data_IF_132157249896
#
_entry.id   IF_132157249896
#
_cell.length_a   1.000
_cell.length_b   1.000
_cell.length_c   1.000
_cell.angle_alpha   90.00
_cell.angle_beta   90.00
_cell.angle_gamma   90.00
#
_symmetry.space_group_name_H-M   'P 1'
#
loop_
_entity.id
_entity.type
_entity.pdbx_description
1 polymer ?
#
# COMPACT_ATOMS: atom_id res chain seq x y z
N UNK A 1 34.56 -1.86 -35.79
CA UNK A 1 33.72 -1.65 -34.50
C UNK A 1 33.05 -0.48 -33.70
N UNK A 2 31.97 -0.16 -34.56
CA UNK A 2 31.10 1.33 -34.30
C UNK A 2 29.90 0.91 -33.16
N UNK A 3 29.87 1.88 -32.46
CA UNK A 3 29.42 2.20 -31.33
C UNK A 3 27.57 2.34 -31.66
N UNK A 4 26.93 2.14 -31.31
CA UNK A 4 25.48 2.59 -31.41
C UNK A 4 25.59 4.17 -30.82
N UNK A 5 24.86 4.59 -31.61
CA UNK A 5 23.91 6.28 -31.35
C UNK A 5 23.18 6.53 -30.23
N UNK A 6 23.14 7.20 -29.47
CA UNK A 6 21.58 7.20 -28.19
C UNK A 6 21.45 8.44 -28.58
N UNK A 7 20.25 8.25 -29.25
CA UNK A 7 19.49 9.85 -29.34
C UNK A 7 18.89 10.35 -28.52
N UNK A 8 19.04 11.82 -28.09
CA UNK A 8 17.51 12.65 -26.91
C UNK A 8 16.72 12.21 -27.50
N UNK A 9 15.69 12.20 -25.89
CA UNK A 9 14.02 12.37 -26.36
C UNK A 9 13.89 13.71 -26.17
N UNK A 10 13.75 14.43 -27.50
CA UNK A 10 12.96 16.17 -27.31
C UNK A 10 11.79 16.30 -26.83
N UNK A 11 11.41 17.11 -25.44
CA UNK A 11 10.42 17.28 -24.81
C UNK A 11 9.51 18.53 -25.52
N UNK A 12 8.29 18.56 -26.18
CA UNK A 12 7.41 19.44 -26.43
C UNK A 12 7.09 20.60 -25.38
N UNK A 13 7.51 22.21 -25.76
CA UNK A 13 7.66 23.17 -25.35
C UNK A 13 5.89 23.29 -25.26
N UNK A 14 5.63 23.65 -24.18
CA UNK A 14 4.07 24.33 -23.97
C UNK A 14 4.38 25.83 -23.41
N UNK A 15 4.21 26.27 -24.70
CA UNK A 15 3.67 27.92 -24.90
C UNK A 15 2.71 28.30 -24.08
N UNK A 16 2.64 29.29 -23.46
CA UNK A 16 1.32 30.47 -22.79
C UNK A 16 0.96 31.06 -23.90
N UNK A 17 -0.97 31.01 -23.81
CA UNK A 17 -1.88 31.82 -24.66
C UNK A 17 -1.91 33.51 -23.74
N UNK A 18 -1.05 34.38 -24.58
CA UNK A 18 -1.30 35.80 -24.01
C UNK A 18 -2.79 36.20 -24.56
N UNK A 19 -3.66 36.85 -23.72
CA UNK A 19 -5.16 37.08 -23.88
C UNK A 19 -4.84 38.83 -23.84
N UNK A 20 -5.72 39.69 -25.07
CA UNK A 20 -4.99 41.05 -25.49
C UNK A 20 -6.67 41.49 -24.14
N UNK A 21 -6.20 43.02 -23.81
CA UNK A 21 -6.66 43.91 -22.71
C UNK A 21 -7.79 44.54 -23.77
N UNK A 22 -9.09 44.94 -23.68
CA UNK A 22 -9.97 45.38 -24.10
C UNK A 22 -9.77 46.83 -23.34
N UNK A 23 -9.67 47.84 -23.74
CA UNK A 23 -10.25 49.21 -23.17
C UNK A 23 -11.61 49.39 -23.59
N UNK A 24 -12.47 49.74 -22.38
CA UNK A 24 -13.58 50.75 -22.56
C UNK A 24 -13.53 51.95 -21.72
N UNK A 25 -14.41 52.89 -22.54
CA UNK A 25 -14.16 54.24 -21.53
C UNK A 25 -14.26 54.68 -20.20
N UNK A 26 -14.66 56.04 -19.45
CA UNK A 26 -15.22 56.72 -18.65
C UNK A 26 -16.29 57.06 -19.25
N UNK A 27 -17.26 56.90 -18.23
CA UNK A 27 -19.08 57.60 -18.24
C UNK A 27 -19.04 57.92 -16.66
N UNK A 28 -18.90 59.16 -16.31
CA UNK A 28 -18.81 59.44 -14.96
C UNK A 28 -20.73 59.76 -14.54
N UNK A 29 -20.79 58.85 -13.82
CA UNK A 29 -22.18 59.44 -12.78
C UNK A 29 -22.34 59.27 -11.07
N UNK A 30 -22.07 60.81 -11.15
CA UNK A 30 -22.29 60.75 -9.45
C UNK A 30 -23.59 60.44 -8.98
N UNK A 31 -23.51 59.58 -7.72
CA UNK A 31 -24.38 59.15 -6.96
C UNK A 31 -23.70 59.10 -5.77
N UNK A 32 -24.48 59.85 -4.60
CA UNK A 32 -24.26 59.86 -3.33
C UNK A 32 -24.02 58.85 -2.68
N UNK A 33 -23.32 58.54 -2.05
CA UNK A 33 -22.68 57.45 -1.20
C UNK A 33 -23.24 56.97 0.18
N UNK A 34 -24.42 57.01 1.17
CA UNK A 34 -24.07 56.42 1.96
C UNK A 34 -23.17 55.45 2.56
N UNK A 35 -22.35 55.67 3.61
CA UNK A 35 -21.22 54.40 3.75
C UNK A 35 -21.64 54.02 5.05
N UNK A 36 -22.26 52.52 5.11
CA UNK A 36 -22.42 51.53 5.85
C UNK A 36 -21.16 50.78 6.22
N UNK A 37 -20.80 51.38 6.85
CA UNK A 37 -19.42 50.51 7.53
C UNK A 37 -19.61 49.13 7.56
N UNK A 38 -19.54 48.50 6.72
CA UNK A 38 -19.63 47.01 7.21
C UNK A 38 -17.79 46.35 7.72
N UNK A 39 -18.16 45.75 8.88
CA UNK A 39 -17.37 45.08 9.30
C UNK A 39 -16.67 44.03 8.46
N UNK A 40 -15.43 43.85 8.43
CA UNK A 40 -15.05 42.74 7.40
C UNK A 40 -15.08 41.48 8.56
N UNK A 41 -16.09 40.91 7.82
CA UNK A 41 -16.66 39.44 8.07
C UNK A 41 -15.43 38.41 8.18
N UNK A 42 -15.07 37.91 9.30
CA UNK A 42 -13.66 36.74 8.93
C UNK A 42 -14.77 35.68 8.08
N UNK A 43 -13.70 36.05 7.19
CA UNK A 43 -14.22 34.72 5.85
C UNK A 43 -13.44 33.16 6.63
N UNK A 44 -14.75 32.88 7.94
CA UNK A 44 -14.22 30.98 7.97
C UNK A 44 -14.00 30.57 6.62
N UNK A 45 -12.93 30.13 7.30
CA UNK A 45 -11.99 28.74 6.06
C UNK A 45 -12.88 27.87 6.41
N UNK A 46 -13.40 27.43 5.00
CA UNK A 46 -13.77 26.03 4.83
C UNK A 46 -13.48 25.18 5.95
N UNK A 47 -13.84 24.06 6.40
CA UNK A 47 -13.87 23.04 7.26
C UNK A 47 -12.88 22.13 6.11
N UNK A 48 -11.82 21.76 6.62
CA UNK A 48 -11.07 20.91 6.08
C UNK A 48 -11.61 19.56 5.73
N UNK A 49 -11.86 19.22 4.75
CA UNK A 49 -12.53 18.16 3.96
C UNK A 49 -12.08 16.70 4.71
N UNK A 50 -12.73 16.86 6.14
CA UNK A 50 -12.64 14.94 6.55
C UNK A 50 -11.75 14.11 5.69
N UNK A 51 -10.66 13.06 6.25
CA UNK A 51 -9.86 12.30 5.84
C UNK A 51 -10.39 10.93 5.77
N UNK A 52 -11.61 10.50 4.87
CA UNK A 52 -12.47 9.20 4.95
C UNK A 52 -11.48 7.98 4.44
N UNK A 53 -11.68 7.43 5.53
CA UNK A 53 -11.09 5.93 5.24
C UNK A 53 -12.13 4.82 5.94
N UNK A 54 -11.95 3.57 5.07
CA UNK A 54 -12.61 2.85 5.80
C UNK A 54 -11.87 1.64 5.35
N UNK A 55 -11.73 0.23 6.35
CA UNK A 55 -11.32 -1.50 6.27
C UNK A 55 -12.49 -2.26 6.52
N UNK A 56 -12.05 -3.19 5.88
CA UNK A 56 -13.28 -4.25 5.82
C UNK A 56 -12.41 -5.65 5.30
N UNK A 57 -12.38 -6.61 5.96
CA UNK A 57 -11.95 -8.23 5.68
C UNK A 57 -12.74 -9.14 6.12
N UNK A 58 -12.45 -9.90 5.05
CA UNK A 58 -12.93 -11.44 5.78
C UNK A 58 -11.81 -12.38 6.37
N UNK A 59 -11.76 -12.97 7.82
CA UNK A 59 -10.53 -13.87 8.52
C UNK A 59 -11.52 -14.61 9.16
N UNK A 60 -12.43 -14.67 9.82
CA UNK A 60 -13.24 -15.92 10.16
C UNK A 60 -14.03 -16.82 9.22
N UNK A 61 -13.92 -17.97 10.46
CA UNK A 61 -14.42 -19.21 9.33
C UNK A 61 -16.13 -18.31 9.27
N UNK A 62 -16.89 -17.77 10.03
CA UNK A 62 -18.41 -17.15 9.78
C UNK A 62 -17.78 -15.66 8.59
N UNK A 63 -17.28 -15.02 8.90
CA UNK A 63 -17.42 -14.20 7.61
C UNK A 63 -16.48 -14.67 6.60
N UNK A 64 -16.52 -15.28 5.99
CA UNK A 64 -15.66 -16.00 4.78
C UNK A 64 -17.18 -16.99 4.39
N UNK A 65 -17.92 -17.66 5.09
CA UNK A 65 -19.32 -18.35 4.56
C UNK A 65 -19.98 -17.36 4.31
N UNK A 66 -20.00 -15.60 4.96
CA UNK A 66 -21.02 -14.48 4.45
C UNK A 66 -20.71 -14.49 2.68
N UNK A 67 -19.47 -15.00 2.20
CA UNK A 67 -19.14 -15.35 1.08
C UNK A 67 -20.38 -16.07 0.17
N UNK A 68 -20.00 -15.82 -1.17
CA UNK A 68 -20.66 -16.74 -2.19
C UNK A 68 -19.35 -16.98 -2.52
N UNK A 69 -19.43 -18.67 -2.71
CA UNK A 69 -18.44 -19.82 -3.52
C UNK A 69 -19.06 -20.20 -4.65
N UNK A 70 -18.22 -20.94 -5.64
CA UNK A 70 -18.27 -21.49 -6.09
C UNK A 70 -16.93 -22.42 -7.14
N UNK A 71 -17.07 -23.75 -6.33
CA UNK A 71 -16.23 -24.45 -6.46
C UNK A 71 -14.66 -24.55 -5.22
N UNK A 72 -15.58 -23.96 -4.13
CA UNK A 72 -14.42 -23.61 -3.32
C UNK A 72 -15.42 -24.18 -2.09
N UNK A 73 -14.86 -24.50 -0.70
CA UNK A 73 -14.90 -24.90 0.90
C UNK A 73 -14.44 -23.86 1.59
N UNK A 74 -15.26 -23.31 2.42
CA UNK A 74 -15.11 -22.68 3.53
C UNK A 74 -14.89 -23.61 4.73
N UNK A 75 -13.84 -24.07 5.49
CA UNK A 75 -13.52 -24.27 6.68
C UNK A 75 -12.44 -24.23 7.85
N UNK A 76 -12.41 -24.41 8.90
CA UNK A 76 -11.47 -23.73 9.73
C UNK A 76 -10.21 -22.24 9.69
N UNK A 77 -11.69 -21.51 9.23
CA UNK A 77 -10.91 -19.55 9.11
C UNK A 77 -10.15 -19.65 7.79
N UNK A 78 -10.55 -20.62 6.70
CA UNK A 78 -9.96 -20.90 5.15
C UNK A 78 -11.28 -20.85 4.17
N UNK A 79 -10.81 -20.68 2.61
CA UNK A 79 -11.29 -20.90 1.79
C UNK A 79 -10.46 -21.83 0.89
N UNK A 80 -10.61 -23.22 0.61
CA UNK A 80 -9.84 -23.97 0.04
C UNK A 80 -10.48 -24.05 -1.53
N UNK A 81 -9.66 -24.44 -2.49
CA UNK A 81 -10.05 -24.98 -4.09
C UNK A 81 -10.38 -26.55 -3.38
N UNK A 82 -11.90 -26.68 -3.64
CA UNK A 82 -12.45 -27.93 -3.28
C UNK A 82 -12.66 -28.87 -4.80
N UNK A 83 -13.43 -28.40 -5.31
CA UNK A 83 -14.16 -29.14 -6.92
C UNK A 83 -14.27 -27.88 -7.58
N UNK A 84 -13.39 -27.80 -8.81
CA UNK A 84 -12.85 -26.57 -9.62
C UNK A 84 -14.47 -26.49 -10.65
N UNK A 85 -14.97 -25.31 -10.70
CA UNK A 85 -16.25 -25.33 -11.44
C UNK A 85 -15.81 -24.01 -13.13
N UNK A 86 -14.48 -23.82 -13.23
CA UNK A 86 -14.03 -22.99 -14.12
C UNK A 86 -12.81 -23.45 -14.67
N UNK A 87 -12.05 -23.39 -15.48
CA UNK A 87 -10.88 -23.25 -16.06
C UNK A 87 -10.57 -21.82 -16.42
N UNK A 88 -8.96 -21.71 -16.27
CA UNK A 88 -7.97 -20.27 -16.71
C UNK A 88 -7.16 -21.00 -17.50
N UNK A 89 -6.51 -19.93 -18.21
CA UNK A 89 -5.38 -20.06 -18.93
C UNK A 89 -4.58 -18.47 -18.54
N UNK A 90 -3.17 -19.18 -18.35
CA UNK A 90 -2.44 -18.62 -17.99
C UNK A 90 -0.92 -18.48 -18.36
N UNK A 91 0.08 -17.89 -19.02
CA UNK A 91 1.22 -18.15 -19.86
C UNK A 91 1.16 -19.73 -20.42
N UNK A 92 -0.02 -20.22 -21.14
CA UNK A 92 0.23 -20.98 -22.02
C UNK A 92 -0.02 -22.35 -21.07
N UNK A 93 -0.53 -21.86 -20.25
CA UNK A 93 -0.81 -23.34 -18.88
C UNK A 93 -2.31 -23.26 -18.54
N UNK A 94 -2.97 -24.32 -18.91
CA UNK A 94 -3.73 -24.42 -17.99
C UNK A 94 -4.86 -25.11 -16.54
N UNK A 95 -5.34 -23.94 -16.15
CA UNK A 95 -5.26 -24.31 -14.75
C UNK A 95 -7.26 -24.23 -14.38
N UNK A 96 -6.97 -25.53 -13.02
CA UNK A 96 -8.48 -25.87 -12.57
C UNK A 96 -8.59 -24.64 -11.57
N UNK A 97 -10.00 -24.20 -11.44
CA UNK A 97 -10.39 -22.50 -10.52
C UNK A 97 -11.72 -23.03 -10.02
N UNK A 98 -11.65 -22.36 -8.88
CA UNK A 98 -12.31 -21.87 -7.99
C UNK A 98 -12.48 -20.51 -7.39
N UNK A 99 -13.70 -19.97 -6.97
CA UNK A 99 -13.83 -18.51 -6.34
C UNK A 99 -15.03 -18.47 -5.18
N UNK A 100 -14.20 -17.21 -3.99
CA UNK A 100 -14.89 -16.95 -3.77
C UNK A 100 -15.16 -15.18 -3.28
N UNK A 101 -16.91 -14.46 -3.42
CA UNK A 101 -16.81 -13.88 -3.58
C UNK A 101 -17.37 -12.74 -2.10
N UNK A 102 -16.95 -11.90 -1.77
CA UNK A 102 -17.37 -11.34 -0.71
C UNK A 102 -19.05 -10.71 -0.55
N UNK A 103 -19.52 -10.46 0.22
CA UNK A 103 -20.49 -9.56 0.39
C UNK A 103 -20.23 -8.43 -0.24
N UNK A 104 -20.81 -7.22 -0.59
CA UNK A 104 -21.39 -5.85 -0.80
C UNK A 104 -20.63 -4.96 0.73
N UNK A 105 -19.10 -3.96 -0.02
CA UNK A 105 -19.44 -3.20 1.22
C UNK A 105 -19.42 -1.88 1.05
N UNK A 106 -20.13 -1.32 1.72
CA UNK A 106 -20.36 0.03 2.02
C UNK A 106 -19.63 0.97 2.62
N UNK A 107 -19.18 1.36 2.48
CA UNK A 107 -18.05 2.57 3.40
C UNK A 107 -18.76 3.71 4.30
N UNK A 108 -19.82 3.95 3.64
CA UNK A 108 -20.74 5.09 4.10
C UNK A 108 -19.99 6.31 3.32
N UNK A 109 -19.15 6.61 2.72
CA UNK A 109 -18.88 7.28 1.79
C UNK A 109 -18.73 7.25 -0.04
N UNK A 110 -18.71 8.35 -0.30
CA UNK A 110 -18.15 8.14 -1.97
C UNK A 110 -16.36 7.57 -1.96
N UNK A 111 -15.95 6.71 -2.33
CA UNK A 111 -14.39 6.30 -2.32
C UNK A 111 -13.81 6.64 -3.19
N UNK A 112 -12.40 7.09 -3.73
CA UNK A 112 -11.59 7.18 -4.78
C UNK A 112 -10.84 6.08 -5.19
N UNK A 113 -10.70 5.79 -4.04
CA UNK A 113 -9.35 4.36 -3.90
C UNK A 113 -9.70 3.31 -3.10
N UNK A 114 -9.04 2.57 -3.42
CA UNK A 114 -8.91 1.19 -2.84
C UNK A 114 -7.78 0.10 -2.70
N UNK A 115 -7.22 -0.09 -2.04
CA UNK A 115 -5.79 -1.00 -1.68
C UNK A 115 -6.49 -2.16 -0.69
N UNK A 116 -5.89 -3.29 -1.52
CA UNK A 116 -6.41 -4.69 -1.21
C UNK A 116 -5.50 -5.38 -0.41
N UNK A 117 -6.04 -6.45 0.28
CA UNK A 117 -5.06 -7.37 1.37
C UNK A 117 -5.27 -8.44 1.26
N UNK A 118 -4.22 -9.25 1.07
CA UNK A 118 -4.73 -11.05 1.30
C UNK A 118 -3.55 -11.85 2.39
N UNK A 119 -3.86 -12.72 2.79
CA UNK A 119 -3.20 -13.81 3.20
C UNK A 119 -3.46 -15.31 2.31
N UNK A 120 -2.77 -16.08 1.84
CA UNK A 120 -3.32 -17.13 0.51
C UNK A 120 -1.89 -18.54 1.00
N UNK A 121 -2.09 -19.23 0.84
CA UNK A 121 -1.23 -20.30 0.89
C UNK A 121 -1.25 -20.99 -0.69
N UNK A 122 -0.16 -20.90 -1.86
CA UNK A 122 -0.57 -21.59 -3.01
C UNK A 122 0.63 -22.79 -3.26
N UNK A 123 0.56 -23.71 -2.75
CA UNK A 123 1.49 -24.64 -3.01
C UNK A 123 1.79 -24.81 -3.88
N UNK A 124 2.94 -25.67 -4.65
CA UNK A 124 3.09 -26.38 -6.20
C UNK A 124 2.54 -25.39 -7.24
N UNK A 125 2.10 -25.51 -8.00
CA UNK A 125 1.81 -24.46 -9.54
C UNK A 125 0.60 -24.11 -8.92
N UNK A 126 0.39 -23.55 -7.68
CA UNK A 126 -1.06 -22.85 -7.73
C UNK A 126 -0.86 -21.35 -7.30
N UNK A 127 -2.13 -20.64 -7.68
CA UNK A 127 -2.04 -19.00 -7.59
C UNK A 127 -3.51 -19.06 -7.22
N UNK A 128 -3.72 -17.61 -6.63
CA UNK A 128 -4.43 -16.66 -6.54
C UNK A 128 -4.57 -15.47 -7.20
N UNK A 129 -5.93 -15.01 -7.83
CA UNK A 129 -6.36 -13.80 -8.26
C UNK A 129 -7.09 -12.88 -7.08
N UNK A 130 -6.72 -11.84 -6.98
CA UNK A 130 -7.21 -10.90 -5.98
C UNK A 130 -7.95 -9.63 -6.97
N UNK A 131 -9.59 -10.14 -7.40
CA UNK A 131 -10.30 -8.99 -8.20
C UNK A 131 -10.85 -8.35 -7.58
N UNK A 132 -11.43 -6.88 -7.94
CA UNK A 132 -12.92 -6.16 -7.37
C UNK A 132 -13.46 -4.96 -8.12
N UNK A 133 -15.03 -4.94 -8.25
CA UNK A 133 -16.09 -4.00 -8.90
C UNK A 133 -16.55 -3.33 -7.87
N UNK A 134 -16.83 -2.28 -8.08
CA UNK A 134 -17.67 -0.88 -7.27
C UNK A 134 -19.08 -0.95 -8.23
N UNK A 135 -20.03 -0.16 -7.37
CA UNK A 135 -21.28 0.47 -8.25
C UNK A 135 -21.21 2.15 -7.88
N UNK A 136 -21.20 2.70 -8.60
CA UNK A 136 -21.46 4.36 -8.11
C UNK A 136 -22.79 4.68 -7.66
N UNK A 137 -22.73 6.51 -7.10
CA UNK A 137 -24.01 6.30 -7.21
C UNK A 137 -25.12 6.39 -7.61
N UNK A 138 -25.53 6.23 -9.21
CA UNK A 138 -26.39 5.82 -9.86
C UNK A 138 -27.11 4.30 -9.81
N UNK A 139 -26.20 2.90 -9.32
CA UNK A 139 -26.03 2.01 -9.24
C UNK A 139 -25.02 1.09 -10.53
N UNK A 140 -24.41 2.10 -11.22
CA UNK A 140 -23.82 1.44 -12.41
C UNK A 140 -22.77 0.66 -11.94
N UNK A 141 -22.49 -0.30 -12.25
CA UNK A 141 -21.64 -1.70 -12.14
C UNK A 141 -20.10 -1.44 -12.94
N UNK A 142 -18.91 -1.56 -12.38
CA UNK A 142 -17.61 -2.10 -12.75
C UNK A 142 -17.89 -3.34 -13.04
N UNK A 143 -16.66 -3.68 -14.22
CA UNK A 143 -16.37 -5.00 -14.57
C UNK A 143 -15.48 -5.43 -13.04
N UNK A 144 -14.54 -6.16 -13.28
CA UNK A 144 -14.06 -7.27 -12.48
C UNK A 144 -12.50 -6.58 -13.16
N UNK A 145 -11.87 -6.00 -12.04
CA UNK A 145 -10.67 -5.45 -12.56
C UNK A 145 -9.69 -6.62 -11.80
N UNK A 146 -8.25 -7.31 -12.27
CA UNK A 146 -8.01 -7.58 -11.52
C UNK A 146 -6.44 -7.10 -10.55
N UNK A 147 -6.49 -6.87 -9.41
CA UNK A 147 -5.50 -6.08 -8.93
C UNK A 147 -3.82 -6.97 -8.47
N UNK A 148 -4.15 -7.84 -8.39
CA UNK A 148 -3.11 -9.12 -8.51
C UNK A 148 -3.30 -10.53 -8.57
N UNK A 149 -2.41 -11.15 -9.36
CA UNK A 149 -2.06 -12.37 -9.75
C UNK A 149 -0.60 -12.96 -8.60
N UNK A 150 -0.88 -13.69 -7.60
CA UNK A 150 -0.20 -14.13 -6.35
C UNK A 150 0.22 -15.26 -6.39
N UNK A 151 1.21 -15.71 -6.28
CA UNK A 151 1.75 -17.29 -5.92
C UNK A 151 2.66 -16.85 -4.68
N UNK A 152 2.85 -17.69 -3.99
CA UNK A 152 4.21 -17.61 -2.74
C UNK A 152 5.48 -17.62 -2.94
N UNK A 153 5.75 -18.22 -4.73
CA UNK A 153 6.90 -18.86 -4.94
C UNK A 153 6.82 -18.33 -6.76
N UNK A 154 7.72 -18.03 -6.84
CA UNK A 154 7.91 -17.70 -8.61
C UNK A 154 8.17 -18.63 -9.81
N UNK A 155 8.51 -20.12 -8.63
CA UNK A 155 9.09 -21.35 -9.58
C UNK A 155 8.09 -21.60 -10.81
N UNK A 156 6.41 -21.70 -10.64
CA UNK A 156 5.70 -21.83 -11.95
C UNK A 156 5.21 -20.73 -12.32
N UNK A 157 4.73 -19.58 -11.50
CA UNK A 157 4.16 -17.88 -11.73
C UNK A 157 5.05 -17.21 -11.17
N UNK A 158 4.69 -15.86 -12.14
CA UNK A 158 5.39 -14.93 -11.91
C UNK A 158 4.24 -14.05 -11.38
N UNK A 159 4.50 -13.17 -10.22
CA UNK A 159 3.59 -12.09 -9.23
C UNK A 159 3.38 -11.33 -10.52
N UNK A 160 2.45 -10.67 -10.47
CA UNK A 160 2.11 -9.44 -11.42
C UNK A 160 1.16 -8.67 -11.29
N UNK A 161 0.73 -7.18 -11.02
CA UNK A 161 -0.38 -6.92 -10.49
C UNK A 161 -0.85 -6.88 -12.63
N UNK A 162 -2.35 -6.14 -13.07
CA UNK A 162 -2.44 -5.74 -14.17
C UNK A 162 -2.83 -4.01 -14.80
N UNK A 163 -2.46 -3.75 -15.47
CA UNK A 163 -2.79 -2.84 -15.53
C UNK A 163 -3.25 -2.21 -17.26
N UNK A 164 -4.08 -1.47 -17.47
CA UNK A 164 -4.84 -1.16 -18.76
C UNK A 164 -6.09 -1.75 -18.46
N UNK A 165 -6.94 -1.48 -17.20
CA UNK A 165 -8.13 -2.05 -17.35
C UNK A 165 -8.80 -0.70 -16.82
N UNK A 166 -8.73 0.63 -17.56
CA UNK A 166 -9.35 1.34 -17.54
C UNK A 166 -10.66 1.72 -18.68
N UNK A 167 -11.47 0.93 -18.60
CA UNK A 167 -12.31 0.45 -19.66
C UNK A 167 -14.08 0.82 -18.73
N UNK A 168 -14.14 1.28 -17.86
CA UNK A 168 -15.38 1.57 -17.01
C UNK A 168 -15.34 3.19 -15.99
N UNK A 169 -15.99 2.36 -14.98
CA UNK A 169 -15.54 3.49 -14.04
C UNK A 169 -14.45 3.43 -12.72
N UNK A 170 -13.46 2.48 -13.01
CA UNK A 170 -11.84 2.60 -12.04
C UNK A 170 -11.02 1.97 -13.19
N UNK A 171 -10.00 2.30 -12.50
CA UNK A 171 -8.74 1.40 -13.00
C UNK A 171 -7.54 0.87 -12.30
N UNK A 172 -6.98 0.08 -12.56
CA UNK A 172 -5.54 -0.45 -11.52
C UNK A 172 -4.61 0.61 -11.82
N UNK A 173 -3.96 1.35 -11.07
CA UNK A 173 -2.38 2.05 -10.92
C UNK A 173 -1.68 0.73 -9.93
N UNK A 174 -0.75 0.22 -10.39
CA UNK A 174 0.37 -0.68 -9.89
C UNK A 174 -0.48 -1.46 -8.58
N UNK A 175 -0.77 -1.36 -7.73
CA UNK A 175 -1.33 -1.91 -6.25
C UNK A 175 -3.11 -1.05 -5.77
N UNK A 176 -3.25 0.19 -6.72
CA UNK A 176 -4.29 1.41 -5.84
C UNK A 176 -5.56 0.92 -7.44
N UNK A 177 -6.54 0.32 -6.96
CA UNK A 177 -7.63 0.14 -7.64
C UNK A 177 -8.53 2.09 -7.42
N UNK A 178 -8.01 3.18 -8.73
CA UNK A 178 -8.51 4.28 -8.85
C UNK A 178 -9.93 4.48 -9.28
N UNK A 179 -10.69 4.73 -8.69
CA UNK A 179 -12.01 5.64 -9.28
C UNK A 179 -12.32 7.16 -8.84
N UNK A 180 -11.89 8.10 -9.74
CA UNK A 180 -11.55 9.13 -9.43
C UNK A 180 -13.26 10.07 -9.22
N UNK A 181 -14.16 9.60 -10.13
CA UNK A 181 -15.64 9.72 -10.20
C UNK A 181 -16.20 9.45 -8.57
N UNK A 182 -16.00 8.44 -8.15
CA UNK A 182 -15.90 7.93 -6.67
C UNK A 182 -17.12 6.96 -7.05
N UNK A 183 -17.03 5.77 -6.21
CA UNK A 183 -17.81 5.40 -6.03
C UNK A 183 -18.16 4.55 -4.71
N UNK A 184 -19.89 3.97 -4.07
CA UNK A 184 -20.55 4.02 -3.16
C UNK A 184 -20.44 2.27 -2.57
N UNK A 185 -19.82 1.22 -2.95
CA UNK A 185 -19.95 0.40 -2.43
C UNK A 185 -18.78 -0.54 -3.68
N UNK A 186 -18.24 -1.72 -3.05
CA UNK A 186 -17.37 -2.63 -3.39
C UNK A 186 -17.76 -3.91 -2.99
N UNK A 187 -17.12 -4.63 -3.93
CA UNK A 187 -17.17 -6.17 -4.01
C UNK A 187 -15.48 -6.68 -4.53
N UNK A 188 -14.77 -7.64 -3.67
CA UNK A 188 -13.68 -8.54 -3.63
C UNK A 188 -13.93 -9.76 -4.06
N UNK A 189 -13.28 -10.39 -5.32
CA UNK A 189 -12.97 -11.56 -5.76
C UNK A 189 -12.15 -12.47 -5.72
N UNK A 190 -11.77 -13.21 -4.60
CA UNK A 190 -10.43 -14.46 -4.98
C UNK A 190 -10.95 -15.63 -6.14
N UNK A 191 -9.97 -15.52 -7.11
CA UNK A 191 -9.95 -16.81 -8.10
C UNK A 191 -8.46 -17.46 -7.41
N UNK A 192 -8.78 -19.13 -6.66
CA UNK A 192 -8.21 -19.86 -5.97
C UNK A 192 -7.45 -20.92 -7.42
N UNK A 193 -6.31 -21.04 -7.98
CA UNK A 193 -6.09 -21.58 -8.90
C UNK A 193 -5.00 -22.93 -9.16
N UNK A 194 -5.35 -24.24 -9.54
CA UNK A 194 -3.99 -24.82 -9.60
C UNK A 194 -3.93 -25.43 -10.96
N UNK A 195 -3.04 -25.84 -11.29
CA UNK A 195 -2.52 -26.52 -12.53
C UNK A 195 -3.20 -27.68 -12.86
N UNK A 196 -3.82 -27.74 -13.90
CA UNK A 196 -4.77 -28.60 -14.09
C UNK A 196 -4.21 -30.06 -14.17
N UNK A 197 -4.72 -31.14 -13.59
CA UNK A 197 -4.65 -32.18 -13.27
C UNK A 197 -3.69 -32.85 -11.95
N UNK A 198 -3.12 -31.41 -11.51
CA UNK A 198 -2.53 -31.98 -9.98
C UNK A 198 -3.41 -31.41 -8.86
N UNK A 199 -3.72 -31.97 -7.89
CA UNK A 199 -3.80 -32.23 -6.69
C UNK A 199 -3.34 -30.80 -5.58
N UNK A 200 -2.28 -29.77 -5.81
CA UNK A 200 -2.15 -29.23 -5.12
C UNK A 200 -3.39 -28.07 -4.84
N UNK A 201 -3.47 -28.13 -3.58
CA UNK A 201 -5.12 -27.16 -2.90
C UNK A 201 -4.26 -25.50 -2.46
N UNK A 202 -4.84 -24.99 -3.18
CA UNK A 202 -4.64 -23.39 -2.67
C UNK A 202 -5.55 -22.80 -1.42
N UNK A 203 -4.83 -21.82 -0.90
CA UNK A 203 -5.99 -21.64 0.30
C UNK A 203 -6.04 -19.59 0.12
N UNK A 204 -6.78 -19.47 0.70
CA UNK A 204 -7.31 -17.89 1.39
C UNK A 204 -7.35 -17.91 2.65
N UNK A 205 -6.93 -17.40 3.86
CA UNK A 205 -6.81 -17.36 5.22
C UNK A 205 -7.66 -15.62 5.79
N UNK A 206 -7.14 -14.99 4.87
CA UNK A 206 -7.78 -13.40 4.55
C UNK A 206 -7.97 -12.63 3.78
N UNK A 207 -8.99 -11.76 3.22
CA UNK A 207 -8.59 -10.76 2.42
C UNK A 207 -10.00 -9.98 3.03
N UNK A 208 -9.14 -9.06 2.81
CA UNK A 208 -10.02 -7.01 2.66
C UNK A 208 -9.24 -6.34 1.71
N UNK A 209 -9.94 -4.85 2.31
CA UNK A 209 -9.17 -3.86 1.66
C UNK A 209 -9.61 -2.68 2.70
N UNK A 210 -8.44 -1.45 1.96
CA UNK A 210 -8.74 -0.20 2.71
C UNK A 210 -9.29 0.70 1.49
N UNK A 211 -10.51 1.14 1.68
CA UNK A 211 -10.94 2.40 1.03
C UNK A 211 -10.58 3.75 1.35
N UNK A 212 -10.45 4.53 0.68
CA UNK A 212 -10.05 5.95 1.16
C UNK A 212 -10.83 7.10 0.31
N UNK A 213 -10.96 7.92 0.49
CA UNK A 213 -11.13 9.44 0.07
C UNK A 213 -10.41 10.65 0.64
N UNK A 214 -9.67 11.01 0.38
CA UNK A 214 -8.38 12.05 0.79
C UNK A 214 -8.67 13.18 0.00
N UNK A 215 -8.57 14.06 1.44
CA UNK A 215 -8.90 15.55 0.67
C UNK A 215 -7.06 16.36 -0.08
N UNK A 216 -7.25 17.00 -0.92
CA UNK A 216 -5.94 17.59 -1.67
C UNK A 216 -4.90 18.34 -0.62
N UNK A 217 -5.37 19.15 0.47
CA UNK A 217 -4.98 19.85 1.66
C UNK A 217 -4.66 18.55 2.82
N UNK A 218 -3.16 19.00 2.99
CA UNK A 218 -2.39 18.20 4.16
C UNK A 218 -3.30 18.55 5.72
N UNK A 219 -3.60 17.30 6.33
CA UNK A 219 -4.05 17.93 7.54
C UNK A 219 -3.07 18.87 8.50
N UNK A 220 -3.15 19.53 9.61
CA UNK A 220 -1.70 19.80 10.40
C UNK A 220 -1.32 18.97 11.15
N UNK A 221 -0.31 19.01 11.41
CA UNK A 221 0.56 18.48 12.87
C UNK A 221 -0.16 18.08 13.89
N UNK A 222 -0.52 16.70 13.72
CA UNK A 222 -1.21 16.47 15.33
C UNK A 222 -0.87 16.40 16.58
N UNK A 223 -1.42 16.69 17.26
CA UNK A 223 -0.30 16.29 18.85
C UNK A 223 -0.03 15.04 19.25
N UNK A 224 1.20 15.23 19.88
CA UNK A 224 1.97 13.83 20.66
C UNK A 224 1.21 13.09 21.34
N UNK A 225 0.73 12.08 20.95
CA UNK A 225 -0.57 10.87 21.47
C UNK A 225 0.29 9.76 22.87
N UNK A 226 -0.45 8.72 22.78
CA UNK A 226 -0.45 8.04 24.19
C UNK A 226 1.21 7.04 24.08
N UNK A 227 1.95 6.82 22.92
CA UNK A 227 3.52 6.63 22.90
C UNK A 227 4.95 7.21 22.99
N UNK A 228 4.81 8.46 23.83
CA UNK A 228 5.88 9.15 23.95
C UNK A 228 6.64 8.64 24.55
N UNK A 229 8.08 8.43 24.02
CA UNK A 229 9.17 8.24 25.59
C UNK A 229 8.92 6.70 24.83
N UNK A 230 8.25 6.14 23.94
CA UNK A 230 8.24 4.30 23.80
C UNK A 230 8.98 4.30 22.15
N UNK A 231 9.97 3.11 22.14
CA UNK A 231 10.29 2.98 21.12
C UNK A 231 10.76 1.32 21.26
N UNK A 232 9.66 0.87 20.20
CA UNK A 232 10.45 -0.89 19.71
C UNK A 232 11.68 -1.31 19.30
N UNK A 233 12.11 -2.28 20.21
CA UNK A 233 13.30 -2.81 19.95
C UNK A 233 13.51 -3.60 18.38
N UNK A 234 12.80 -2.64 17.43
CA UNK A 234 13.15 -3.34 15.74
C UNK A 234 14.59 -3.26 15.21
N UNK A 235 15.23 -4.63 14.75
CA UNK A 235 16.10 -4.59 14.39
C UNK A 235 16.64 -4.16 13.03
N UNK A 236 17.74 -3.50 12.58
CA UNK A 236 18.19 -2.40 11.75
C UNK A 236 18.94 -3.07 10.82
N UNK A 237 18.20 -3.20 9.05
CA UNK A 237 18.85 -3.33 8.03
C UNK A 237 18.54 -2.91 7.23
N UNK A 238 19.97 -2.47 6.39
CA UNK A 238 20.15 -1.33 5.24
C UNK A 238 19.59 -1.83 4.01
N UNK A 239 19.29 -1.19 3.50
CA UNK A 239 18.92 -1.96 1.69
C UNK A 239 20.40 -1.53 0.85
N UNK A 240 21.07 -0.75 1.28
CA UNK A 240 22.41 -0.32 0.72
C UNK A 240 23.49 -1.38 1.28
N UNK A 241 23.07 -1.98 2.09
CA UNK A 241 24.12 -3.16 2.56
C UNK A 241 24.07 -4.63 0.69
N UNK A 242 22.74 -4.33 0.11
CA UNK A 242 22.06 -5.18 -0.77
C UNK A 242 22.74 -4.86 -2.19
N UNK A 243 23.33 -3.62 -2.25
CA UNK A 243 23.74 -2.44 -3.56
C UNK A 243 24.61 -3.36 -4.63
N UNK A 244 23.86 -3.36 -5.54
CA UNK A 244 24.39 -4.41 -6.71
C UNK A 244 23.55 -5.61 -6.93
N UNK A 245 23.15 -6.32 -5.83
CA UNK A 245 22.61 -7.64 -5.75
C UNK A 245 20.79 -7.82 -6.24
N UNK A 246 21.30 -8.74 -7.34
CA UNK A 246 20.14 -8.71 -8.43
C UNK A 246 19.20 -8.04 -8.73
N UNK A 247 19.83 -7.29 -9.43
CA UNK A 247 19.22 -5.96 -10.46
C UNK A 247 18.37 -6.38 -11.11
N UNK A 248 17.72 -7.70 -11.30
CA UNK A 248 16.54 -7.90 -12.53
C UNK A 248 15.20 -8.14 -11.28
N UNK A 249 15.73 -7.76 -9.61
CA UNK A 249 14.41 -7.30 -8.86
C UNK A 249 14.35 -5.86 -8.72
N UNK A 250 13.62 -5.42 -9.35
CA UNK A 250 13.90 -3.79 -9.63
C UNK A 250 14.60 -2.74 -9.37
N UNK A 251 15.98 -3.18 -10.07
CA UNK A 251 17.42 -2.21 -10.19
C UNK A 251 17.96 -3.17 -8.92
N UNK A 252 17.97 -3.51 -8.28
CA UNK A 252 18.73 -4.08 -6.67
C UNK A 252 18.37 -3.65 -5.85
N UNK A 253 19.12 -3.90 -4.69
CA UNK A 253 19.21 -3.28 -3.25
C UNK A 253 18.73 -1.77 -3.03
N UNK A 254 19.68 -1.46 -4.01
CA UNK A 254 19.19 0.32 -3.57
C UNK A 254 17.48 0.95 -3.80
N UNK A 255 16.75 0.20 -4.29
CA UNK A 255 15.69 -0.04 -4.39
C UNK A 255 14.62 -0.81 -3.47
N UNK A 256 15.44 -1.25 -2.64
CA UNK A 256 14.83 -2.90 -2.21
C UNK A 256 14.13 -2.43 -0.72
N UNK A 257 13.64 -0.80 -0.83
CA UNK A 257 13.05 -0.13 0.74
C UNK A 257 12.53 -0.83 1.53
N UNK A 258 10.71 -1.38 0.52
CA UNK A 258 9.81 -2.04 0.87
C UNK A 258 9.80 -3.52 2.01
N UNK A 259 10.90 -4.61 0.88
CA UNK A 259 10.96 -5.87 1.34
C UNK A 259 12.01 -5.25 2.54
N UNK A 260 13.11 -4.69 2.63
CA UNK A 260 13.94 -4.23 3.90
C UNK A 260 13.13 -3.87 4.95
N UNK A 261 12.25 -3.57 5.29
CA UNK A 261 10.99 -2.51 5.97
C UNK A 261 10.73 -3.63 6.38
N UNK A 262 9.61 -4.50 5.45
CA UNK A 262 9.35 -5.68 5.44
C UNK A 262 10.11 -6.97 6.78
N UNK A 263 11.28 -7.12 6.45
CA UNK A 263 12.29 -7.95 7.14
C UNK A 263 12.06 -7.44 8.36
N UNK A 264 12.74 -6.34 8.78
CA UNK A 264 12.74 -5.55 9.76
C UNK A 264 11.56 -5.69 10.86
N UNK A 265 10.19 -5.08 10.41
CA UNK A 265 9.25 -5.96 11.21
C UNK A 265 9.15 -7.32 11.10
N UNK A 266 9.56 -8.49 10.45
CA UNK A 266 9.59 -10.10 10.80
C UNK A 266 10.64 -10.37 11.83
N UNK A 267 11.42 -9.30 11.85
CA UNK A 267 12.98 -9.65 13.12
C UNK A 267 12.18 -9.67 14.01
N UNK A 268 11.35 -8.22 14.11
CA UNK A 268 11.13 -8.01 15.49
C UNK A 268 10.34 -9.02 15.99
N UNK A 269 9.59 -9.73 15.18
CA UNK A 269 8.59 -10.88 15.83
C UNK A 269 8.95 -12.35 15.96
N UNK A 270 10.79 -12.09 15.44
CA UNK A 270 11.63 -13.43 15.19
C UNK A 270 10.83 -14.43 14.71
N UNK A 271 10.21 -14.30 13.24
CA UNK A 271 9.38 -14.30 11.90
C UNK A 271 10.08 -14.34 10.50
N UNK A 272 11.17 -13.98 10.41
CA UNK A 272 12.21 -14.19 9.20
C UNK A 272 11.80 -15.35 8.69
N UNK A 273 11.75 -15.56 7.35
CA UNK A 273 12.49 -16.99 6.62
C UNK A 273 13.27 -18.09 7.42
N UNK A 274 13.67 -19.37 7.09
CA UNK A 274 14.17 -19.85 7.27
C UNK A 274 15.18 -20.00 6.67
N UNK A 275 16.53 -20.48 7.03
CA UNK A 275 17.68 -20.00 6.03
C UNK A 275 17.64 -21.19 5.13
N UNK A 276 17.21 -22.17 4.91
CA UNK A 276 16.57 -23.12 3.79
C UNK A 276 16.11 -22.68 2.72
N UNK A 277 15.42 -21.35 2.99
CA UNK A 277 14.13 -20.89 2.13
C UNK A 277 15.22 -19.64 1.05
N UNK A 278 16.35 -19.42 1.54
CA UNK A 278 17.53 -18.43 1.11
C UNK A 278 18.56 -19.19 1.05
N UNK A 279 18.89 -20.26 1.25
CA UNK A 279 20.05 -21.13 0.72
C UNK A 279 20.77 -21.28 -0.54
N UNK A 280 19.76 -20.11 -1.58
CA UNK A 280 20.54 -20.06 -2.91
C UNK A 280 21.26 -18.59 -2.87
N UNK A 281 20.75 -17.53 -1.89
CA UNK A 281 21.93 -16.32 -1.81
C UNK A 281 23.26 -16.66 -1.44
N UNK A 282 23.85 -15.95 -1.94
CA UNK A 282 25.78 -16.42 -1.44
C UNK A 282 25.83 -16.27 -0.10
N UNK A 283 26.66 -16.89 0.55
CA UNK A 283 26.84 -17.12 2.07
C UNK A 283 27.54 -15.70 2.57
N UNK A 284 28.04 -14.88 1.62
CA UNK A 284 29.14 -13.63 2.32
C UNK A 284 27.91 -12.67 2.22
N UNK A 285 26.35 -12.46 1.79
CA UNK A 285 25.44 -11.67 1.88
C UNK A 285 25.21 -11.33 3.20
N UNK A 286 25.27 -10.14 3.90
CA UNK A 286 24.81 -9.72 4.98
C UNK A 286 23.02 -10.08 4.36
N UNK A 287 22.10 -10.14 5.97
CA UNK A 287 21.22 -10.34 5.70
C UNK A 287 20.20 -10.81 4.44
N UNK A 288 20.88 -12.13 4.22
CA UNK A 288 19.81 -12.65 3.23
C UNK A 288 18.42 -13.22 2.61
N UNK A 289 18.11 -12.33 4.45
CA UNK A 289 16.69 -12.98 4.03
C UNK A 289 16.07 -12.06 3.63
N UNK A 290 16.74 -10.17 3.07
CA UNK A 290 16.17 -9.43 2.53
C UNK A 290 16.47 -9.54 0.86
N UNK A 291 17.03 -10.16 0.18
CA UNK A 291 17.50 -10.93 -0.70
C UNK A 291 16.19 -11.71 -1.27
N UNK A 292 15.97 -12.67 -0.10
CA UNK A 292 14.54 -13.91 -0.28
C UNK A 292 13.10 -12.99 -0.28
N UNK A 293 13.41 -11.56 0.38
CA UNK A 293 12.18 -10.76 0.74
C UNK A 293 11.86 -9.88 -0.32
N UNK A 294 12.92 -9.49 -1.47
CA UNK A 294 12.94 -8.96 -2.34
C UNK A 294 12.35 -9.50 -3.65
N UNK A 295 12.85 -10.60 -4.08
CA UNK A 295 12.37 -11.83 -4.91
C UNK A 295 11.30 -12.18 -4.58
N UNK A 296 10.45 -12.42 -3.53
CA UNK A 296 9.25 -12.84 -2.78
C UNK A 296 8.24 -11.97 -3.19
N UNK A 297 8.40 -10.89 -3.04
CA UNK A 297 7.90 -9.97 -3.12
C UNK A 297 7.53 -8.68 -4.52
N UNK A 298 8.73 -9.01 -5.24
CA UNK A 298 8.78 -8.53 -6.47
C UNK A 298 7.18 -9.01 -7.77
N UNK A 299 6.89 -7.32 -7.53
CA UNK A 299 5.86 -7.49 -9.01
C UNK A 299 6.90 -7.30 -10.70
N UNK A 300 6.30 -8.01 -11.47
CA UNK A 300 6.74 -8.60 -12.56
C UNK A 300 6.28 -7.42 -13.60
N UNK A 301 4.98 -7.26 -13.44
CA UNK A 301 4.27 -5.76 -14.44
C UNK A 301 4.85 -4.58 -13.56
N UNK A 302 4.81 -4.16 -12.56
CA UNK A 302 5.60 -2.96 -12.19
C UNK A 302 7.15 -2.86 -12.38
N UNK A 303 7.59 -3.67 -12.61
CA UNK A 303 9.39 -4.10 -12.24
C UNK A 303 9.80 -4.03 -11.12
N UNK A 304 8.94 -3.87 -9.92
CA UNK A 304 9.81 -3.33 -8.38
C UNK A 304 9.67 -4.16 -7.18
N UNK A 305 9.99 -3.97 -6.44
CA UNK A 305 9.78 -4.83 -4.92
C UNK A 305 8.65 -3.92 -4.31
N UNK A 306 7.88 -2.53 -4.62
CA UNK A 306 7.34 -1.79 -3.66
C UNK A 306 6.03 -2.16 -3.40
N UNK A 307 5.45 -3.23 -4.54
CA UNK A 307 3.90 -3.44 -4.09
C UNK A 307 3.61 -3.66 -3.25
N UNK A 308 2.85 -2.25 -2.35
CA UNK A 308 2.16 -2.70 -1.22
C UNK A 308 1.65 -4.13 -0.59
N UNK A 309 0.45 -4.91 -1.26
CA UNK A 309 0.06 -5.76 -1.56
C UNK A 309 0.50 -6.98 -1.27
N UNK A 310 1.61 -6.61 -2.32
CA UNK A 310 2.46 -7.87 -1.79
C UNK A 310 3.52 -8.15 -1.09
N UNK A 311 3.76 -7.01 -0.78
CA UNK A 311 4.71 -7.52 0.94
C UNK A 311 4.16 -7.94 2.03
N UNK A 312 2.56 -7.05 2.57
CA UNK A 312 1.81 -7.91 3.48
C UNK A 312 0.94 -9.00 3.15
N UNK A 313 1.03 -9.15 1.75
CA UNK A 313 0.88 -10.72 1.34
C UNK A 313 1.95 -11.95 1.60
N UNK A 314 3.37 -11.46 1.29
CA UNK A 314 4.50 -11.85 1.85
C UNK A 314 4.50 -11.82 3.50
N UNK A 315 4.53 -11.39 4.01
CA UNK A 315 4.12 -11.38 5.53
C UNK A 315 3.37 -11.58 6.61
N UNK A 316 2.03 -11.79 5.98
CA UNK A 316 0.87 -12.25 6.67
C UNK A 316 1.11 -13.50 6.88
N UNK A 317 1.56 -14.75 6.13
CA UNK A 317 2.07 -16.23 6.71
C UNK A 317 2.66 -16.55 7.67
N UNK A 318 3.81 -15.52 7.53
CA UNK A 318 4.69 -15.78 8.66
C UNK A 318 4.69 -14.94 9.65
N UNK A 319 4.29 -13.91 9.88
CA UNK A 319 3.86 -13.06 11.35
C UNK A 319 2.37 -13.67 11.83
N UNK A 320 1.65 -14.09 10.69
CA UNK A 320 0.22 -14.15 11.41
C UNK A 320 -0.98 -14.00 10.56
N UNK A 321 -0.50 -12.30 10.65
CA UNK A 321 -1.69 -11.53 9.91
C UNK A 321 -0.92 -10.06 9.78
N UNK A 322 -0.83 -9.84 8.59
CA UNK A 322 -0.40 -8.40 7.65
C UNK A 322 -1.97 -7.81 6.53
N UNK A 323 -2.06 -6.13 6.66
CA UNK A 323 -2.65 -5.80 5.53
C UNK A 323 -2.36 -4.31 5.35
N UNK A 324 -2.44 -3.72 4.46
CA UNK A 324 -2.37 -2.59 4.23
C UNK A 324 -3.42 -1.56 4.78
N UNK A 325 -3.61 0.08 5.51
CA UNK A 325 -4.33 0.71 5.69
C UNK A 325 -3.83 1.23 5.40
N UNK A 326 -4.54 3.14 5.85
CA UNK A 326 -4.40 4.43 5.97
C UNK A 326 -4.50 4.77 7.27
N UNK A 327 -3.96 5.18 8.04
CA UNK A 327 -3.81 6.15 9.04
C UNK A 327 -4.40 7.65 8.92
N UNK A 328 -4.84 8.18 9.78
CA UNK A 328 -5.14 9.54 9.77
C UNK A 328 -4.07 10.86 10.59
N UNK A 329 -3.35 10.66 11.18
CA UNK A 329 -2.80 10.91 12.01
C UNK A 329 -1.28 10.17 12.27
N UNK A 330 -0.16 10.98 13.03
CA UNK A 330 0.62 10.14 13.12
C UNK A 330 0.29 9.65 15.14
N UNK A 331 -0.31 10.68 15.61
CA UNK A 331 -1.68 9.91 16.74
C UNK A 331 -1.96 8.93 16.96
N UNK A 332 -2.83 8.65 15.47
CA UNK A 332 -3.59 7.19 14.96
C UNK A 332 -1.57 6.02 15.29
N UNK A 333 -0.65 6.28 14.68
CA UNK A 333 0.51 5.42 14.37
C UNK A 333 0.63 5.42 16.34
N UNK A 334 0.72 6.55 16.91
CA UNK A 334 1.28 5.51 18.33
C UNK A 334 0.49 5.17 18.97
N UNK A 335 -0.64 4.58 18.35
CA UNK A 335 -1.66 3.77 19.30
C UNK A 335 -1.13 2.31 18.78
N UNK A 336 -0.80 1.93 17.52
CA UNK A 336 0.21 0.77 17.26
C UNK A 336 1.16 0.39 17.99
N UNK A 337 2.12 2.10 18.07
CA UNK A 337 3.42 1.77 18.79
C UNK A 337 3.21 1.36 20.39
N UNK A 338 2.26 1.89 20.95
CA UNK A 338 1.68 1.57 22.33
C UNK A 338 1.46 0.13 22.32
N UNK A 339 0.59 -0.35 21.74
CA UNK A 339 0.27 -1.96 21.34
C UNK A 339 1.41 -2.78 20.90
N UNK A 340 2.60 -2.21 20.97
CA UNK A 340 4.02 -3.46 20.56
C UNK A 340 4.05 -3.76 19.30
N UNK A 341 3.07 -2.41 17.94
CA UNK A 341 3.10 -2.89 16.63
C UNK A 341 4.05 -2.00 15.93
N UNK A 342 4.82 -1.98 15.16
CA UNK A 342 5.94 -1.31 14.31
C UNK A 342 5.01 -1.58 13.11
N UNK A 343 4.96 0.18 12.54
CA UNK A 343 4.75 0.44 11.62
C UNK A 343 5.47 0.37 9.83
N UNK A 344 5.55 -0.27 8.50
CA UNK A 344 6.06 -0.32 7.53
C UNK A 344 5.33 1.24 7.39
N UNK A 345 6.13 2.61 7.12
CA UNK A 345 4.88 3.46 6.45
C UNK A 345 5.56 3.71 4.50
N UNK A 346 4.71 4.47 4.12
CA UNK A 346 5.07 5.08 3.04
C UNK A 346 5.23 6.25 3.20
N UNK A 347 6.13 7.10 2.44
CA UNK A 347 6.24 8.24 2.35
C UNK A 347 7.13 9.07 1.03
N UNK A 348 6.82 10.01 0.99
CA UNK A 348 7.33 10.83 -0.34
C UNK A 348 7.68 12.12 0.27
N UNK A 349 9.12 12.75 -0.38
CA UNK A 349 9.22 14.31 0.02
C UNK A 349 10.03 15.03 -0.94
N UNK A 350 10.46 15.88 -1.65
CA UNK A 350 11.13 16.66 -1.90
C UNK A 350 12.29 16.81 -1.85
N UNK A 351 13.69 17.93 -1.69
CA UNK A 351 14.53 18.03 -1.34
C UNK A 351 14.31 19.64 -0.35
N UNK A 352 15.26 19.14 0.68
CA UNK A 352 14.96 19.78 2.02
C UNK A 352 13.34 20.03 3.10
N UNK A 353 12.35 18.89 2.83
CA UNK A 353 11.35 18.42 3.11
C UNK A 353 11.70 17.58 4.37
N UNK A 354 12.35 16.37 4.53
CA UNK A 354 12.77 16.06 5.31
C UNK A 354 14.50 16.05 6.17
N UNK A 355 14.76 16.68 6.86
CA UNK A 355 15.87 16.76 7.47
C UNK A 355 16.10 15.29 8.17
N UNK A 356 17.45 15.24 8.05
CA UNK A 356 18.21 13.64 8.59
C UNK A 356 17.67 12.59 7.69
N UNK A 357 17.02 12.70 6.83
CA UNK A 357 16.82 11.58 5.93
C UNK A 357 18.34 11.44 5.32
N UNK A 358 18.69 10.09 4.67
CA UNK A 358 19.55 9.19 4.02
C UNK A 358 19.86 9.66 2.62
N UNK A 359 18.24 10.02 1.98
CA UNK A 359 18.48 10.54 0.79
C UNK A 359 17.35 12.01 0.46
N UNK A 360 18.11 12.52 -0.64
CA UNK A 360 17.21 14.01 -0.41
C UNK A 360 16.41 14.28 -1.10
N UNK A 361 15.79 13.27 -1.81
CA UNK A 361 13.72 13.05 -2.26
C UNK A 361 13.85 12.23 -2.81
N UNK A 362 12.55 12.04 -2.58
CA UNK A 362 11.82 10.13 -3.79
C UNK A 362 10.29 10.61 -4.08
N UNK A 363 9.83 10.12 -4.64
CA UNK A 363 8.76 9.67 -5.35
C UNK A 363 7.76 8.50 -4.18
N UNK A 364 8.33 7.88 -3.32
CA UNK A 364 7.77 6.87 -2.61
C UNK A 364 9.50 5.92 -2.08
N UNK A 365 9.10 5.50 -0.53
CA UNK A 365 10.13 5.48 0.13
C UNK A 365 9.20 4.51 1.20
N UNK A 366 9.90 3.67 1.39
CA UNK A 366 9.68 2.90 2.64
C UNK A 366 10.15 2.75 3.82
N UNK A 367 9.71 3.00 5.08
CA UNK A 367 10.33 3.26 6.15
C UNK A 367 9.35 2.85 7.64
N UNK A 368 10.25 2.45 8.82
CA UNK A 368 9.74 1.70 9.56
C UNK A 368 9.89 2.62 10.76
N UNK A 369 8.04 2.95 11.26
CA UNK A 369 7.65 3.75 12.36
C UNK A 369 8.32 3.11 13.30
N UNK A 370 9.11 3.50 14.56
CA UNK A 370 9.40 2.31 16.10
C UNK A 370 9.15 2.77 16.69
N UNK A 371 8.74 3.94 17.10
CA UNK A 371 8.33 4.75 18.42
C UNK A 371 8.11 5.93 18.19
N UNK A 372 8.33 7.10 19.49
CA UNK A 372 8.56 8.65 19.35
C UNK A 372 9.12 9.03 20.66
N UNK A 373 9.83 10.05 20.55
CA UNK A 373 10.45 10.57 21.41
C UNK A 373 9.62 11.05 22.61
N UNK A 374 10.55 11.43 23.76
CA UNK A 374 9.19 12.21 24.53
C UNK A 374 8.84 13.33 24.40
N UNK A 375 9.30 14.21 23.22
CA UNK A 375 8.65 15.35 22.75
C UNK A 375 8.11 14.81 21.62
N UNK A 376 7.82 13.71 21.19
CA UNK A 376 6.82 13.32 20.30
C UNK A 376 7.21 13.35 18.81
N UNK A 377 8.41 13.82 18.65
CA UNK A 377 9.43 13.31 17.70
C UNK A 377 9.04 11.39 17.04
N UNK A 378 9.41 11.77 15.62
CA UNK A 378 9.18 9.98 15.31
C UNK A 378 10.53 9.43 15.07
N UNK A 379 10.71 8.23 15.70
CA UNK A 379 11.74 7.13 15.55
C UNK A 379 11.50 6.54 14.31
N UNK A 380 12.20 6.23 13.42
CA UNK A 380 12.03 5.28 12.73
C UNK A 380 13.32 4.19 12.59
N UNK A 381 13.33 3.57 11.67
CA UNK A 381 14.23 2.68 10.66
C UNK A 381 14.11 2.99 9.38
N UNK A 382 15.30 3.35 9.04
CA UNK A 382 15.42 4.18 7.86
C UNK A 382 16.21 3.06 6.58
N UNK A 383 15.67 2.05 5.87
CA UNK A 383 16.49 1.51 5.42
C UNK A 383 17.64 2.06 4.03
N UNK A 384 17.34 3.16 3.62
CA UNK A 384 18.12 3.89 2.84
C UNK A 384 19.47 4.52 3.59
N UNK A 385 19.81 4.39 4.49
CA UNK A 385 21.11 4.44 5.31
C UNK A 385 21.88 3.61 4.62
N UNK A 386 23.35 3.85 4.33
CA UNK A 386 24.37 3.09 3.72
C UNK A 386 25.31 2.13 4.67
N UNK A 387 24.98 2.34 5.98
CA UNK A 387 25.00 1.37 6.95
C UNK A 387 23.99 1.26 8.11
N UNK A 388 24.14 0.00 8.36
CA UNK A 388 23.27 -0.51 9.84
C UNK A 388 23.21 0.28 10.99
N UNK A 389 24.25 1.31 11.25
CA UNK A 389 24.18 1.78 12.23
C UNK A 389 23.59 2.81 12.45
N UNK A 390 23.37 3.70 10.88
CA UNK A 390 22.82 5.02 10.57
C UNK A 390 21.09 4.42 10.26
N UNK A 391 21.15 3.23 10.40
CA UNK A 391 19.33 3.44 9.97
C UNK A 391 18.79 3.43 10.99
N UNK A 392 18.53 3.70 12.66
CA UNK A 392 17.73 4.23 13.43
C UNK A 392 17.85 6.09 13.12
N UNK A 393 16.55 6.48 13.05
CA UNK A 393 16.67 8.05 12.81
C UNK A 393 15.44 8.89 13.64
N UNK A 394 15.75 9.85 14.02
CA UNK A 394 14.29 10.65 14.65
C UNK A 394 14.42 11.50 13.87
N UNK A 395 13.20 11.93 13.13
CA UNK A 395 12.80 12.94 12.42
C UNK A 395 11.86 13.76 12.90
N UNK A 396 11.77 15.45 12.56
CA UNK A 396 10.55 15.92 13.31
C UNK A 396 9.24 15.72 12.87
N UNK A 397 8.42 15.79 14.22
CA UNK A 397 7.36 15.32 13.69
C UNK A 397 6.26 15.91 12.60
N UNK A 398 6.80 17.42 12.67
CA UNK A 398 5.26 18.05 11.32
C UNK A 398 6.10 17.58 9.92
N UNK A 399 7.54 17.18 9.61
CA UNK A 399 7.69 17.09 8.18
C UNK A 399 7.94 15.96 8.02
N UNK A 400 7.71 14.60 9.27
CA UNK A 400 7.53 13.35 8.76
C UNK A 400 6.02 13.00 8.64
N UNK A 401 5.04 14.17 9.48
CA UNK A 401 3.59 14.06 8.81
C UNK A 401 3.43 13.87 8.02
N UNK A 402 3.92 15.41 7.03
CA UNK A 402 3.75 16.01 5.66
C UNK A 402 4.22 14.64 4.77
N UNK A 403 5.23 14.56 4.68
CA UNK A 403 6.07 13.68 3.58
C UNK A 403 5.05 12.33 3.38
N UNK A 404 4.48 11.77 4.70
CA UNK A 404 3.74 10.47 5.11
C UNK A 404 1.95 10.99 4.87
N UNK A 405 1.31 12.13 5.13
CA UNK A 405 0.11 12.11 4.91
C UNK A 405 -0.39 12.74 3.75
N UNK A 406 0.40 13.82 3.40
CA UNK A 406 0.05 14.70 2.09
C UNK A 406 -0.05 13.83 1.01
N UNK A 407 1.37 13.30 0.98
CA UNK A 407 1.92 12.48 -0.74
C UNK A 407 1.79 11.07 -0.41
N UNK A 408 1.73 10.71 0.23
CA UNK A 408 1.29 9.04 0.52
C UNK A 408 -0.17 8.44 1.07
N UNK A 409 -0.62 9.37 1.69
CA UNK A 409 -2.21 9.14 2.07
C UNK A 409 -2.39 8.69 3.60
N UNK A 410 -1.07 8.70 4.38
CA UNK A 410 -0.86 8.26 5.32
C UNK A 410 -1.14 6.75 5.45
N UNK A 411 -0.63 5.99 4.26
CA UNK A 411 -0.30 4.37 4.46
C UNK A 411 1.25 3.52 5.30
N UNK A 412 0.20 2.80 5.22
CA UNK A 412 0.88 1.67 6.29
C UNK A 412 0.91 0.58 5.80
N UNK A 413 1.80 -0.14 5.81
CA UNK A 413 1.61 -2.07 6.29
C UNK A 413 1.20 -2.15 7.88
N UNK A 414 -0.16 -2.88 8.35
CA UNK A 414 0.17 -3.16 9.88
C UNK A 414 0.95 -4.98 9.46
N UNK A 415 1.59 -5.66 10.48
CA UNK A 415 2.44 -6.46 10.56
C UNK A 415 2.46 -7.09 12.04
N UNK A 416 1.39 -7.96 12.23
CA UNK A 416 1.52 -8.11 13.67
C UNK A 416 1.56 -9.83 14.01
N UNK A 417 1.75 -10.40 14.92
CA UNK A 417 1.49 -11.55 15.69
C UNK A 417 0.33 -11.96 16.46
N UNK A 418 -0.30 -12.88 16.95
CA UNK A 418 -1.42 -12.89 18.06
C UNK A 418 -1.05 -12.69 19.43
N UNK A 419 0.31 -12.22 19.73
CA UNK A 419 0.33 -11.69 21.01
C UNK A 419 0.22 -10.04 21.40
N UNK A 420 0.12 -9.20 19.88
CA UNK A 420 0.15 -7.87 19.75
C UNK A 420 -1.63 -7.75 19.01
N UNK A 421 -2.37 -7.74 20.02
CA UNK A 421 -3.61 -7.18 19.51
C UNK A 421 -4.13 -6.47 18.70
N UNK A 422 -4.96 -5.77 17.48
CA UNK A 422 -5.10 -4.31 17.27
C UNK A 422 -5.19 -3.09 18.70
N UNK A 423 -5.20 -2.27 17.92
CA UNK A 423 -5.50 -1.17 19.18
C UNK A 423 -6.75 -1.25 19.46
N UNK A 424 -7.25 -0.66 20.34
CA UNK A 424 -9.05 -1.37 20.69
C UNK A 424 -9.46 0.50 20.43
N UNK A 425 -10.88 0.28 19.80
CA UNK A 425 -11.84 1.33 19.47
C UNK A 425 -11.29 2.08 17.90
N UNK A 426 -11.15 1.14 17.28
CA UNK A 426 -11.06 1.52 15.86
C UNK A 426 -11.73 2.46 15.11
N UNK A 427 -11.39 3.84 14.99
CA UNK A 427 -12.17 4.77 14.26
C UNK A 427 -12.63 4.08 12.33
N UNK A 428 -12.20 2.82 12.49
CA UNK A 428 -13.04 2.02 11.06
C UNK A 428 -11.91 1.96 10.10
N UNK A 429 -10.52 2.07 10.13
CA UNK A 429 -9.53 2.10 9.40
C UNK A 429 -8.74 1.01 9.98
N UNK A 430 -8.94 0.01 10.58
CA UNK A 430 -8.16 -0.86 11.04
C UNK A 430 -9.23 -1.73 12.06
#
# INVERSE_FOLDING_TARGET
MTLPHVRPLVRPLVRPLVRPLVRIGLGAVLASCYVAAMSPGTAQAAPATARQIDYAQWDSTAELRAGKVSGAAVARGRVTLASPTARRSVGGKRYDAATWESPWVSPGFSFTELIPSWSAATPGDSFVEVRVRGRDAAGRLSSWDLLGRWASSDAHLERTTLSGQADDLANVSVDTWRAPAGLGSWQVRVVLARRAGTTATPSLDTVGAVTSRLPADAPGTSRPGPARGTVLDVPLYSQMTHTGHYPQWGGGGEAWCSPTSTSMVLGYYGKLPRPRAYSWVPSGHTDPWVDFAARATFDHSYDGTGNWPFNTAYAAPRAGKAFVTRLRSLREAERFIAAGIPLVASVSFGAGELDGAPISSTAGHLLVIVGFTATGDVVVNDPASTTRAGVRRTYDRAQLEDAWLTRSGGLVYVIRDSAHPLPAGSPGNW
#
